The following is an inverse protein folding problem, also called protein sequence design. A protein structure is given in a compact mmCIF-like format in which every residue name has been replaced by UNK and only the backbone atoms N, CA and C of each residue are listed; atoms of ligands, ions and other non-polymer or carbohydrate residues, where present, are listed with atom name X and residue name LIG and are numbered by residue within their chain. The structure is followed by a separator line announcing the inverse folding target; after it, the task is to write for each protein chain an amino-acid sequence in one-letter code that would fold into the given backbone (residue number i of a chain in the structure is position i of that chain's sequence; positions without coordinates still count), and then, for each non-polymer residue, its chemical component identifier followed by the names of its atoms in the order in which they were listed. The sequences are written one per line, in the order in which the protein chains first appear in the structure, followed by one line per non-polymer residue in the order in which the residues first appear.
data_IF_494291377398
#
_entry.id   IF_494291377398
#
_cell.length_a   1.000
_cell.length_b   1.000
_cell.length_c   1.000
_cell.angle_alpha   90.00
_cell.angle_beta   90.00
_cell.angle_gamma   90.00
#
_symmetry.space_group_name_H-M   'P 1'
#
loop_
_entity.id
_entity.type
_entity.pdbx_description
1 polymer ?
#
# COMPACT_ATOMS: atom_id res chain seq x y z
N UNK A 1 -13.33 6.60 -1.41
CA UNK A 1 -12.82 7.18 -0.45
C UNK A 1 -11.28 6.92 0.17
N UNK A 2 -10.70 7.67 0.70
CA UNK A 2 -9.05 7.64 1.07
C UNK A 2 -8.78 7.36 2.26
N UNK A 3 -7.75 6.20 2.22
CA UNK A 3 -7.31 5.97 3.25
C UNK A 3 -5.94 5.95 3.40
N UNK A 4 -5.34 5.99 4.70
CA UNK A 4 -4.13 5.55 4.92
C UNK A 4 -3.49 4.87 5.29
N UNK A 5 -2.85 3.69 4.82
CA UNK A 5 -2.00 2.44 5.16
C UNK A 5 -0.77 2.53 5.20
N UNK A 6 -0.33 1.25 5.83
CA UNK A 6 1.08 1.40 6.44
C UNK A 6 1.51 -0.19 6.53
N UNK A 7 2.95 -0.54 6.40
CA UNK A 7 3.35 -2.47 6.43
C UNK A 7 4.73 -1.87 6.86
N UNK A 8 5.14 -2.92 7.38
CA UNK A 8 6.32 -3.32 7.85
C UNK A 8 7.07 -4.05 5.98
N UNK A 9 8.28 -2.75 6.02
CA UNK A 9 9.17 -3.44 5.11
C UNK A 9 10.28 -3.97 5.41
N UNK A 10 11.51 -4.90 4.75
CA UNK A 10 12.66 -5.49 5.37
C UNK A 10 13.61 -4.69 3.76
N UNK A 11 13.24 -4.87 2.90
CA UNK A 11 14.13 -4.49 1.50
C UNK A 11 14.85 -2.80 0.96
N UNK A 12 14.23 -2.03 1.67
CA UNK A 12 14.05 -0.74 1.24
C UNK A 12 13.11 -0.12 0.96
N UNK A 13 12.66 1.51 0.86
CA UNK A 13 11.62 2.07 0.08
C UNK A 13 11.71 2.06 -1.79
N UNK A 14 13.16 1.89 -2.19
CA UNK A 14 12.77 1.82 -3.97
C UNK A 14 12.48 0.26 -4.19
N UNK A 15 13.03 -0.82 -3.64
CA UNK A 15 12.56 -1.86 -4.04
C UNK A 15 10.81 -1.92 -3.56
N UNK A 16 10.60 -1.68 -2.72
CA UNK A 16 8.85 -1.58 -2.14
C UNK A 16 8.20 -1.19 -3.56
N UNK A 17 8.65 0.33 -3.99
CA UNK A 17 8.37 1.37 -4.81
C UNK A 17 8.28 -0.01 -6.32
N UNK A 18 9.58 -0.80 -6.68
CA UNK A 18 9.14 -1.11 -7.95
C UNK A 18 8.37 -2.15 -7.73
N UNK A 19 7.94 -3.30 -7.00
CA UNK A 19 7.15 -3.91 -6.51
C UNK A 19 5.70 -3.24 -6.61
N UNK A 20 5.48 -2.44 -5.89
CA UNK A 20 4.56 -1.40 -5.92
C UNK A 20 3.73 -1.36 -7.29
N UNK A 21 4.69 -0.50 -8.34
CA UNK A 21 4.28 -0.30 -9.89
C UNK A 21 4.11 -1.44 -10.60
N UNK A 22 4.34 -2.61 -10.45
CA UNK A 22 3.97 -3.65 -10.85
C UNK A 22 2.51 -4.44 -10.66
N UNK A 23 2.17 -3.74 -9.28
CA UNK A 23 0.90 -3.98 -9.06
C UNK A 23 -0.05 -2.90 -9.63
N UNK A 24 -0.05 -1.57 -10.49
CA UNK A 24 -0.45 -0.69 -9.99
C UNK A 24 -2.01 -0.95 -11.29
N UNK A 25 -1.66 -1.50 -12.42
CA UNK A 25 -2.74 -2.47 -13.14
C UNK A 25 -4.06 -3.25 -12.49
N UNK A 26 -3.00 -4.14 -11.95
CA UNK A 26 -4.33 -4.80 -10.81
C UNK A 26 -4.64 -4.27 -9.71
N UNK A 27 -4.15 -3.27 -9.03
CA UNK A 27 -5.00 -2.25 -8.44
C UNK A 27 -6.02 -1.35 -8.87
N UNK A 28 -5.75 -0.72 -10.02
CA UNK A 28 -7.23 -0.16 -10.46
C UNK A 28 -8.03 -1.00 -10.83
N UNK A 29 -8.01 -1.92 -11.19
CA UNK A 29 -9.16 -2.96 -12.04
C UNK A 29 -9.61 -3.65 -10.63
N UNK A 30 -8.97 -3.71 -9.27
CA UNK A 30 -9.33 -4.18 -7.94
C UNK A 30 -9.90 -2.31 -7.44
N UNK A 31 -10.14 -1.09 -8.17
CA UNK A 31 -11.23 -0.04 -7.75
C UNK A 31 -10.01 0.56 -7.06
N UNK A 32 -8.78 0.29 -6.72
CA UNK A 32 -7.53 1.74 -6.33
C UNK A 32 -6.57 1.99 -6.55
N UNK A 33 -6.11 3.17 -6.40
CA UNK A 33 -5.06 3.67 -6.55
C UNK A 33 -4.09 4.86 -5.89
N UNK A 34 -2.79 4.85 -5.59
CA UNK A 34 -1.96 5.07 -5.00
C UNK A 34 -1.99 6.61 -5.57
N UNK A 35 -1.87 7.31 -3.88
CA UNK A 35 -2.16 8.86 -4.51
C UNK A 35 -0.61 9.25 -3.62
N UNK A 36 -0.10 9.21 -2.86
CA UNK A 36 1.07 9.25 -2.05
C UNK A 36 1.73 8.05 -1.48
N UNK A 37 2.96 8.04 -1.50
CA UNK A 37 3.45 6.94 -0.48
C UNK A 37 5.16 7.89 -0.11
N UNK A 38 5.14 7.09 1.11
CA UNK A 38 7.22 7.64 1.45
C UNK A 38 7.20 6.47 2.95
N UNK A 39 8.09 6.51 3.31
CA UNK A 39 8.75 6.01 4.11
C UNK A 39 9.67 6.96 5.48
N UNK A 40 9.66 5.72 6.65
CA UNK A 40 10.58 6.41 7.65
C UNK A 40 11.87 6.40 6.83
N UNK A 41 12.65 6.86 7.97
CA UNK A 41 14.06 7.35 7.90
C UNK A 41 14.86 6.33 7.75
N UNK A 42 14.29 5.45 8.65
CA UNK A 42 14.65 3.86 8.78
C UNK A 42 14.79 2.82 7.62
N UNK A 43 13.80 2.97 6.75
CA UNK A 43 13.24 2.55 5.49
C UNK A 43 12.82 1.18 6.42
N UNK A 44 11.78 1.21 7.19
CA UNK A 44 11.69 -0.10 7.81
C UNK A 44 10.31 -0.35 7.77
N UNK A 45 9.11 1.08 7.42
CA UNK A 45 7.87 1.02 7.25
C UNK A 45 7.49 1.87 5.94
N UNK A 46 6.69 1.30 5.34
CA UNK A 46 6.06 2.48 4.14
C UNK A 46 4.60 3.03 4.71
N UNK A 47 4.44 4.06 4.31
CA UNK A 47 3.11 4.85 4.65
C UNK A 47 2.22 5.28 2.87
N UNK A 48 1.34 4.82 2.85
CA UNK A 48 0.70 5.28 1.62
C UNK A 48 -0.96 5.67 1.56
N UNK A 49 -1.11 6.75 0.87
CA UNK A 49 -2.34 7.26 0.67
C UNK A 49 -2.92 6.66 -0.38
N UNK A 50 -3.90 6.18 -0.02
CA UNK A 50 -4.87 5.61 -1.49
C UNK A 50 -6.05 5.79 -1.44
N UNK A 51 -6.97 6.30 -2.72
CA UNK A 51 -8.12 6.23 -3.34
C UNK A 51 -8.06 4.75 -3.09
N UNK A 52 -9.42 4.14 -2.49
CA UNK A 52 -10.26 3.06 -2.38
C UNK A 52 -11.55 3.11 -2.79
N UNK A 53 -12.62 2.19 -3.21
CA UNK A 53 -13.98 2.04 -3.53
C UNK A 53 -14.42 1.38 -2.11
N UNK A 54 -13.91 0.40 -1.74
CA UNK A 54 -14.18 -0.30 -0.23
C UNK A 54 -13.00 -0.69 0.69
N UNK A 55 -12.73 0.16 1.82
CA UNK A 55 -11.62 -0.64 2.49
C UNK A 55 -11.35 -1.81 2.61
N UNK A 56 -12.58 -2.70 3.00
CA UNK A 56 -12.13 -4.01 3.42
C UNK A 56 -11.63 -4.59 2.32
N UNK A 57 -12.19 -4.14 1.03
CA UNK A 57 -12.04 -5.00 -0.65
C UNK A 57 -10.58 -4.46 -0.58
N UNK A 58 -9.64 -3.50 0.07
CA UNK A 58 -8.63 -3.01 -0.67
C UNK A 58 -7.94 -4.29 0.24
N UNK A 59 -7.67 -4.33 1.48
CA UNK A 59 -7.28 -5.21 2.48
C UNK A 59 -7.31 -6.71 1.78
N UNK A 60 -8.52 -7.35 1.74
CA UNK A 60 -8.45 -8.68 0.97
C UNK A 60 -7.54 -8.78 -0.43
N UNK A 61 -7.48 -7.92 -1.06
CA UNK A 61 -6.58 -7.42 -2.53
C UNK A 61 -5.56 -7.72 -1.75
N UNK A 62 -4.80 -7.08 -1.02
CA UNK A 62 -3.78 -6.75 -0.48
C UNK A 62 -3.18 -8.38 -0.13
N UNK A 63 -4.56 -9.03 0.57
CA UNK A 63 -3.83 -10.22 1.28
C UNK A 63 -4.28 -11.49 0.29
N UNK A 64 -4.70 -11.02 -0.88
CA UNK A 64 -4.47 -12.32 -2.16
C UNK A 64 -3.66 -12.51 -1.93
N UNK A 65 -3.53 -14.09 -2.62
CA UNK A 65 -1.94 -14.63 -2.43
C UNK A 65 -1.26 -14.47 -3.84
N UNK A 66 -1.72 -14.32 -5.01
CA UNK A 66 -1.02 -14.03 -6.09
C UNK A 66 -0.17 -12.18 -5.44
N UNK A 67 -1.15 -11.54 -5.04
CA UNK A 67 -1.11 -10.16 -4.72
C UNK A 67 -0.07 -10.17 -3.38
N UNK A 68 0.20 -11.22 -2.35
CA UNK A 68 0.88 -11.06 -1.54
C UNK A 68 2.10 -11.27 -1.41
N UNK A 69 2.49 -12.67 -3.06
CA UNK A 69 3.92 -12.76 -3.08
C UNK A 69 4.35 -11.75 -3.84
N UNK A 70 3.67 -10.78 -4.56
CA UNK A 70 4.55 -9.47 -5.14
C UNK A 70 5.13 -9.02 -3.82
N UNK A 71 3.99 -9.08 -2.93
CA UNK A 71 4.57 -8.01 -1.82
C UNK A 71 5.32 -8.47 -1.17
N UNK A 72 5.73 -9.66 -0.67
CA UNK A 72 6.72 -10.24 -0.32
C UNK A 72 8.25 -10.05 -0.94
N UNK A 73 7.98 -10.04 -2.63
CA UNK A 73 9.12 -10.24 -3.19
C UNK A 73 9.87 -8.58 -2.98
N UNK A 74 8.49 -7.83 -2.47
CA UNK A 74 8.97 -6.28 -2.33
C UNK A 74 9.72 -5.99 -1.49
N UNK A 75 9.73 -6.73 -0.22
CA UNK A 75 9.89 -6.57 0.98
C UNK A 75 8.93 -6.60 2.29
N UNK A 76 7.66 -6.71 1.46
CA UNK A 76 6.72 -6.14 2.67
C UNK A 76 6.53 -7.48 3.51
N UNK A 77 5.98 -7.39 4.74
CA UNK A 77 6.07 -7.96 5.64
C UNK A 77 4.03 -7.90 5.83
N UNK A 78 3.57 -9.19 5.12
CA UNK A 78 2.14 -8.62 4.74
C UNK A 78 1.49 -8.53 5.95
N UNK A 79 1.89 -9.60 6.92
CA UNK A 79 0.66 -9.43 8.19
C UNK A 79 0.92 -8.20 9.05
N UNK A 80 1.34 -7.80 8.77
CA UNK A 80 1.60 -6.44 9.14
C UNK A 80 0.56 -5.26 8.93
N UNK A 81 0.43 -5.49 7.57
CA UNK A 81 -0.30 -4.42 6.89
C UNK A 81 -1.97 -4.45 7.58
N UNK A 82 -1.94 -3.00 7.56
CA UNK A 82 -3.97 -2.21 8.29
C UNK A 82 -3.87 -0.71 7.87
N UNK A 83 -4.88 -0.59 8.00
CA UNK A 83 -5.10 0.80 7.53
C UNK A 83 -5.69 1.23 8.88
N UNK A 84 -4.36 2.68 8.76
CA UNK A 84 -4.46 3.55 9.86
C UNK A 84 -5.54 4.04 10.29
N UNK A 85 -5.91 5.09 9.28
CA UNK A 85 -7.47 5.81 9.03
C UNK A 85 -8.06 5.57 7.63
N UNK A 86 -9.13 6.12 7.62
CA UNK A 86 -9.95 6.57 6.54
C UNK A 86 -9.56 8.16 6.67
N UNK A 87 -9.25 9.18 5.58
CA UNK A 87 -8.67 10.24 5.41
C UNK A 87 -9.92 11.00 4.77
N UNK A 88 -10.76 11.82 5.61
CA UNK A 88 -12.12 12.93 4.57
C UNK A 88 -11.51 13.74 4.56
N UNK A 89 -10.91 14.47 4.53
CA UNK A 89 -10.74 15.97 4.16
C UNK A 89 -8.84 15.71 4.00
N UNK A 90 -8.22 16.44 2.62
CA UNK A 90 -6.99 16.46 2.66
C UNK A 90 -6.96 18.27 2.25
N UNK A 91 -5.68 18.67 2.41
CA UNK A 91 -5.41 20.06 2.25
C UNK A 91 -4.09 19.42 1.28
N UNK A 92 -3.15 20.39 0.31
CA UNK A 92 -1.99 20.58 -0.32
C UNK A 92 -1.53 21.94 -0.16
N UNK A 93 -0.86 22.22 0.67
CA UNK A 93 -0.10 23.48 0.88
C UNK A 93 0.57 23.98 -0.13
#
# INVERSE_FOLDING_TARGET
MKVLGTAKINKGFTVWLEANKKLSLMMEEAGMSMIWAGTNAGETKIFALMEVEDPQAAMAFGKREDIARIRREGGVDVETSEIISVISETHNW
#
